data_IF_799372872841
#
_entry.id   IF_799372872841
#
_cell.length_a   1.000
_cell.length_b   1.000
_cell.length_c   1.000
_cell.angle_alpha   90.00
_cell.angle_beta   90.00
_cell.angle_gamma   90.00
#
_symmetry.space_group_name_H-M   'P 1'
#
loop_
_entity.id
_entity.type
_entity.pdbx_description
1 polymer ?
#
# COMPACT_ATOMS: atom_id res chain seq x y z
N UNK A 1 -0.83 -3.97 3.16
CA UNK A 1 -1.40 -3.45 2.23
C UNK A 1 -1.08 -2.05 1.89
N UNK A 2 -0.87 -1.30 0.60
CA UNK A 2 -0.73 0.08 0.13
C UNK A 2 -1.97 0.56 0.29
N UNK A 3 -2.17 2.08 -0.21
CA UNK A 3 -2.79 3.01 -0.27
C UNK A 3 -3.89 2.64 -0.52
N UNK A 4 -4.18 2.14 -1.65
CA UNK A 4 -5.44 2.22 -3.12
C UNK A 4 -6.10 1.42 -2.27
N UNK A 5 -5.49 -0.31 -1.78
CA UNK A 5 -5.85 -1.39 -1.13
C UNK A 5 -6.46 -0.83 -0.13
N UNK A 6 -6.23 -0.57 0.94
CA UNK A 6 -6.37 0.39 2.15
C UNK A 6 -7.99 0.81 1.95
N UNK A 7 -7.89 1.58 0.87
CA UNK A 7 -9.22 2.63 -0.08
C UNK A 7 -10.30 1.30 -0.26
N UNK A 8 -9.75 0.49 -1.09
CA UNK A 8 -10.40 -0.15 -1.86
C UNK A 8 -10.99 -1.63 -0.57
N UNK A 9 -10.72 -1.71 -0.07
CA UNK A 9 -11.27 -2.56 1.57
C UNK A 9 -12.18 -1.95 2.50
N UNK A 10 -11.60 -0.31 2.93
CA UNK A 10 -13.15 0.32 3.39
C UNK A 10 -14.04 0.90 2.51
N UNK A 11 -13.80 0.42 1.19
CA UNK A 11 -15.31 1.10 0.43
C UNK A 11 -16.39 -0.52 0.10
N UNK A 12 -15.48 -1.65 0.67
CA UNK A 12 -16.11 -2.75 0.94
C UNK A 12 -17.75 -2.53 2.08
N UNK A 13 -17.32 -1.71 3.24
CA UNK A 13 -18.24 -1.19 4.13
C UNK A 13 -18.83 0.21 4.17
N UNK A 14 -18.50 1.07 3.47
CA UNK A 14 -18.74 2.51 3.67
C UNK A 14 -17.65 3.48 2.31
N UNK A 15 -18.53 4.07 1.22
CA UNK A 15 -17.32 4.41 0.43
C UNK A 15 -17.56 5.93 0.23
N UNK A 16 -18.09 6.71 1.43
CA UNK A 16 -17.80 7.99 2.02
C UNK A 16 -16.49 8.55 1.98
N UNK A 17 -16.40 9.67 1.23
CA UNK A 17 -15.17 10.15 1.17
C UNK A 17 -13.91 10.28 2.36
N UNK A 18 -14.65 10.86 4.03
CA UNK A 18 -14.14 11.33 4.88
C UNK A 18 -13.09 9.79 5.28
N UNK A 19 -14.66 8.80 4.64
CA UNK A 19 -14.24 7.19 5.72
C UNK A 19 -13.00 6.42 4.65
N UNK A 20 -12.50 6.93 3.25
CA UNK A 20 -12.13 6.43 2.42
C UNK A 20 -10.45 7.14 2.49
N UNK A 21 -10.62 8.61 2.78
CA UNK A 21 -9.54 9.23 3.32
C UNK A 21 -8.96 8.49 4.93
N UNK A 22 -9.43 8.63 5.66
CA UNK A 22 -9.18 7.76 6.86
C UNK A 22 -8.35 6.83 6.89
N UNK A 23 -8.96 6.02 5.86
CA UNK A 23 -7.93 4.11 5.68
C UNK A 23 -6.95 4.38 4.95
N UNK A 24 -6.44 5.53 4.32
CA UNK A 24 -5.08 5.87 3.64
C UNK A 24 -4.38 6.91 4.55
N UNK A 25 -4.65 7.44 5.22
CA UNK A 25 -3.85 8.36 6.36
C UNK A 25 -2.68 7.96 6.78
N UNK A 26 -2.97 6.81 7.35
CA UNK A 26 -1.31 5.94 7.90
C UNK A 26 -0.26 5.91 7.14
N UNK A 27 -0.77 5.45 5.62
CA UNK A 27 -0.07 5.19 4.82
C UNK A 27 1.04 6.61 3.88
N UNK A 28 -0.10 7.62 4.18
CA UNK A 28 0.07 9.05 3.81
C UNK A 28 1.03 9.28 4.69
N UNK A 29 0.99 9.39 6.08
CA UNK A 29 1.94 9.67 7.20
C UNK A 29 3.31 9.43 6.64
N UNK A 30 3.36 7.85 6.86
CA UNK A 30 4.42 7.24 6.25
C UNK A 30 5.03 7.83 5.20
N UNK A 31 4.37 7.69 3.92
CA UNK A 31 4.84 8.89 2.84
C UNK A 31 5.66 9.90 2.92
N UNK A 32 4.62 10.57 3.46
CA UNK A 32 5.43 12.48 3.80
C UNK A 32 6.15 12.28 4.96
N UNK A 33 6.19 11.53 5.69
CA UNK A 33 7.65 11.62 7.42
C UNK A 33 6.90 12.43 7.83
N UNK A 34 6.11 13.31 7.87
CA UNK A 34 5.11 14.33 8.84
C UNK A 34 4.31 13.48 9.48
N UNK A 35 4.13 13.88 11.07
CA UNK A 35 3.02 13.30 12.09
C UNK A 35 1.94 14.02 11.55
N UNK A 36 1.05 13.51 11.99
CA UNK A 36 -0.57 13.38 12.21
C UNK A 36 -0.98 13.49 13.66
N UNK A 37 -0.73 14.74 13.98
CA UNK A 37 -1.32 15.07 15.28
C UNK A 37 -2.44 15.12 15.76
N UNK A 38 -3.65 15.38 15.31
CA UNK A 38 -4.88 15.01 15.44
C UNK A 38 -5.75 14.83 14.25
N UNK A 39 -6.94 14.23 14.72
CA UNK A 39 -8.24 14.07 13.87
C UNK A 39 -9.24 14.23 14.50
N UNK A 40 -9.92 15.34 13.91
CA UNK A 40 -11.40 16.03 14.13
C UNK A 40 -12.12 15.37 13.99
N UNK A 41 -12.41 15.05 12.47
CA UNK A 41 -13.99 14.69 12.01
C UNK A 41 -13.71 12.61 12.21
N UNK A 42 -14.91 12.12 12.73
CA UNK A 42 -15.34 10.63 13.47
C UNK A 42 -15.10 10.19 12.11
N UNK A 43 -15.64 10.35 11.29
CA UNK A 43 -15.51 9.48 10.39
C UNK A 43 -14.21 8.93 9.21
N UNK A 44 -13.58 10.25 8.96
CA UNK A 44 -11.84 10.14 9.20
C UNK A 44 -11.32 9.06 10.16
N UNK A 45 -11.26 9.45 11.40
CA UNK A 45 -10.96 8.93 12.41
C UNK A 45 -11.53 7.43 12.65
N UNK A 46 -12.67 6.38 12.07
CA UNK A 46 -13.34 5.47 12.00
C UNK A 46 -12.35 5.07 10.59
N UNK A 47 -12.04 5.57 9.92
CA UNK A 47 -11.20 5.03 8.60
C UNK A 47 -9.51 4.53 9.43
N UNK A 48 -9.37 5.23 9.98
CA UNK A 48 -7.78 5.26 10.25
C UNK A 48 -8.06 3.54 11.32
N UNK A 49 -8.93 3.68 12.22
CA UNK A 49 -9.31 2.68 12.99
C UNK A 49 -9.26 1.46 12.04
N UNK A 50 -10.03 1.04 11.03
CA UNK A 50 -9.98 -0.01 9.88
C UNK A 50 -8.47 -0.31 9.55
N UNK A 51 -8.10 0.97 8.48
CA UNK A 51 -6.40 0.64 8.35
C UNK A 51 -5.80 -0.19 9.00
N UNK A 52 -6.30 0.45 10.55
CA UNK A 52 -5.33 -0.95 11.11
C UNK A 52 -5.87 -2.18 11.13
N UNK A 53 -7.24 -1.95 11.69
CA UNK A 53 -7.40 -3.53 11.39
C UNK A 53 -6.92 -4.51 9.70
N UNK A 54 -7.39 -3.93 9.03
CA UNK A 54 -7.24 -3.98 7.75
C UNK A 54 -5.64 -5.02 7.88
N UNK A 55 -4.73 -3.98 8.10
CA UNK A 55 -3.32 -4.25 7.87
C UNK A 55 -3.17 -5.44 9.03
N UNK A 56 -3.54 -5.72 10.48
CA UNK A 56 -3.33 -6.68 11.28
C UNK A 56 -4.11 -8.33 9.92
N UNK A 57 -4.98 -7.96 9.54
CA UNK A 57 -5.78 -9.10 8.88
C UNK A 57 -4.86 -9.83 7.68
N UNK A 58 -4.33 -8.43 6.57
CA UNK A 58 -3.82 -8.68 5.86
C UNK A 58 -2.47 -8.99 5.60
N UNK A 59 -1.60 -8.66 7.12
CA UNK A 59 -0.31 -9.32 7.61
C UNK A 59 -0.43 -10.41 8.05
N UNK A 60 -1.45 -10.74 8.62
CA UNK A 60 -1.74 -12.62 8.77
C UNK A 60 -2.45 -13.51 8.02
N UNK A 61 -3.16 -12.89 7.16
CA UNK A 61 -3.19 -13.73 6.10
C UNK A 61 -2.58 -14.80 5.21
N UNK A 62 -2.77 -15.95 5.23
CA UNK A 62 -1.50 -17.19 4.61
C UNK A 62 -1.34 -16.69 3.22
N UNK A 63 -1.95 -16.13 2.51
CA UNK A 63 -1.60 -16.13 0.90
C UNK A 63 -0.45 -15.32 1.07
N UNK A 64 -0.63 -14.30 1.36
CA UNK A 64 0.25 -12.92 1.83
C UNK A 64 1.64 -13.52 2.22
N UNK A 65 1.68 -14.35 3.71
CA UNK A 65 2.91 -15.13 4.43
C UNK A 65 3.24 -15.64 2.91
N UNK A 66 2.26 -16.80 2.70
CA UNK A 66 3.22 -17.86 1.90
C UNK A 66 3.92 -16.73 0.57
N UNK A 67 3.21 -16.16 -0.55
CA UNK A 67 4.22 -14.92 -1.04
C UNK A 67 5.08 -14.24 -0.92
N UNK A 68 5.13 -13.66 0.66
CA UNK A 68 6.63 -13.00 1.07
C UNK A 68 7.67 -13.76 1.26
N UNK A 69 6.90 -15.46 1.95
CA UNK A 69 8.23 -16.65 2.44
C UNK A 69 8.84 -16.97 1.06
N UNK A 70 8.29 -17.38 0.02
CA UNK A 70 8.76 -17.87 -1.15
C UNK A 70 9.65 -16.96 -1.95
N UNK A 71 9.03 -15.15 -1.68
CA UNK A 71 10.27 -14.72 -2.59
C UNK A 71 10.96 -14.38 -1.87
N UNK A 72 11.45 -14.62 -0.70
CA UNK A 72 11.84 -13.93 -0.06
C UNK A 72 13.65 -15.35 -0.15
N UNK A 73 13.02 -16.49 0.05
CA UNK A 73 13.45 -17.59 -0.36
C UNK A 73 14.58 -17.47 -2.00
N UNK A 74 13.40 -17.41 -2.52
CA UNK A 74 14.23 -17.03 -4.26
C UNK A 74 14.89 -16.26 -4.12
N UNK A 75 14.54 -14.80 -3.55
CA UNK A 75 15.50 -13.53 -3.74
C UNK A 75 17.10 -13.96 -3.25
N UNK A 76 16.55 -14.64 -2.17
CA UNK A 76 17.97 -14.80 -1.38
C UNK A 76 18.81 -15.91 -1.85
N UNK A 77 18.40 -16.63 -2.62
CA UNK A 77 19.20 -17.78 -3.42
C UNK A 77 19.02 -16.91 -4.92
N UNK A 78 18.99 -16.19 -5.42
CA UNK A 78 19.82 -15.23 -6.45
C UNK A 78 20.54 -14.51 -5.84
N UNK A 79 20.70 -14.30 -4.52
CA UNK A 79 22.10 -13.38 -4.18
C UNK A 79 21.63 -12.13 -3.77
N UNK A 80 20.39 -11.97 -3.69
CA UNK A 80 19.77 -10.57 -2.68
C UNK A 80 19.98 -10.85 -1.21
N UNK A 81 20.93 -9.81 -0.57
CA UNK A 81 20.86 -9.66 0.67
C UNK A 81 19.46 -10.03 1.60
N UNK A 82 19.79 -10.19 2.68
CA UNK A 82 18.38 -11.25 2.81
C UNK A 82 17.07 -9.70 3.57
N UNK A 83 18.11 -8.65 4.15
CA UNK A 83 17.26 -7.89 4.61
C UNK A 83 16.43 -7.02 3.31
N UNK A 84 17.40 -6.66 2.35
CA UNK A 84 16.43 -6.21 0.93
C UNK A 84 15.43 -7.18 0.11
N UNK A 85 16.12 -8.37 0.45
CA UNK A 85 15.14 -9.23 -0.07
C UNK A 85 13.94 -9.49 0.01
N UNK A 86 13.84 -9.05 1.63
CA UNK A 86 12.63 -8.81 2.78
C UNK A 86 11.70 -7.98 2.33
N UNK A 87 12.34 -7.06 2.18
CA UNK A 87 11.88 -5.62 2.24
C UNK A 87 10.99 -5.48 0.65
N UNK A 88 11.61 -6.57 -0.27
CA UNK A 88 11.50 -5.97 -1.89
C UNK A 88 9.99 -7.28 -1.33
N UNK A 89 9.78 -8.33 -1.24
CA UNK A 89 9.01 -9.40 -0.87
C UNK A 89 7.39 -8.55 -0.50
N UNK A 90 7.83 -7.92 0.59
CA UNK A 90 6.71 -7.38 1.60
C UNK A 90 6.50 -6.21 0.54
N UNK A 91 6.82 -5.52 0.39
CA UNK A 91 6.36 -4.06 -0.14
C UNK A 91 6.36 -4.12 -1.95
N UNK A 92 6.96 -4.80 -2.62
CA UNK A 92 6.54 -5.50 -3.76
C UNK A 92 5.33 -6.15 -3.85
N UNK A 93 4.86 -6.93 -2.84
CA UNK A 93 3.48 -7.74 -3.09
C UNK A 93 2.49 -6.60 -2.95
N UNK A 94 2.79 -5.58 -1.64
CA UNK A 94 0.98 -4.43 -1.54
C UNK A 94 1.23 -3.90 -2.89
N UNK A 95 2.45 -3.35 -3.51
CA UNK A 95 2.53 -2.78 -4.58
C UNK A 95 1.86 -3.83 -6.00
N UNK A 96 2.19 -4.78 -5.84
CA UNK A 96 1.57 -5.60 -7.51
C UNK A 96 -0.09 -6.09 -7.15
N UNK A 97 -0.13 -6.52 -5.65
CA UNK A 97 -1.89 -5.88 -5.34
C UNK A 97 -2.44 -4.80 -5.54
N UNK A 98 -2.27 -3.79 -5.23
CA UNK A 98 -2.67 -2.06 -5.20
C UNK A 98 -3.18 -2.37 -7.17
N UNK A 99 -1.67 -2.34 -8.09
CA UNK A 99 -1.79 -2.37 -9.54
C UNK A 99 -2.52 -3.30 -9.76
N UNK A 100 -3.05 -4.78 -9.65
CA UNK A 100 -3.86 -5.41 -9.40
C UNK A 100 -5.91 -5.28 -9.28
N UNK A 101 -5.49 -4.32 -7.83
CA UNK A 101 -6.89 -3.82 -7.90
C UNK A 101 -7.38 -2.68 -8.48
N UNK A 102 -6.41 -1.84 -9.03
CA UNK A 102 -6.41 -0.52 -9.61
C UNK A 102 -7.08 -1.02 -11.53
N UNK A 103 -6.77 -2.50 -11.80
CA UNK A 103 -7.40 -2.54 -12.79
C UNK A 103 -8.89 -3.51 -13.27
N UNK A 104 -8.88 -4.05 -11.62
CA UNK A 104 -10.59 -4.85 -11.31
C UNK A 104 -11.62 -3.77 -10.37
N UNK A 105 -11.01 -2.62 -9.52
CA UNK A 105 -11.99 -2.15 -8.97
C UNK A 105 -12.52 -1.30 -9.41
N UNK A 106 -14.26 -1.16 -8.97
CA UNK A 106 -15.08 -0.15 -9.25
C UNK A 106 -14.94 1.43 -8.57
N UNK A 107 -13.94 0.99 -7.49
CA UNK A 107 -14.10 2.18 -6.39
C UNK A 107 -12.90 3.35 -7.06
N UNK A 108 -12.35 3.13 -8.15
CA UNK A 108 -11.70 3.91 -8.15
C UNK A 108 -12.06 5.40 -8.34
N UNK A 109 -13.50 5.92 -8.79
CA UNK A 109 -13.98 7.40 -8.41
C UNK A 109 -13.95 7.52 -7.43
N UNK A 110 -14.41 6.63 -5.96
CA UNK A 110 -14.77 6.61 -4.72
C UNK A 110 -12.87 7.76 -4.13
N UNK A 111 -12.25 6.43 -4.41
CA UNK A 111 -11.03 6.75 -4.18
C UNK A 111 -10.09 7.95 -4.53
N UNK A 112 -10.53 8.66 -6.17
CA UNK A 112 -10.21 9.95 -6.28
C UNK A 112 -10.73 11.08 -5.61
N UNK A 113 -12.45 10.92 -5.25
CA UNK A 113 -13.39 11.51 -4.65
C UNK A 113 -12.59 12.06 -2.98
N UNK A 114 -12.21 10.73 -2.33
CA UNK A 114 -11.78 10.98 -1.47
C UNK A 114 -9.97 11.68 -1.22
N UNK A 115 -9.47 11.55 -2.12
CA UNK A 115 -8.27 12.79 -2.55
C UNK A 115 -8.52 14.07 -2.64
N UNK A 116 -9.53 14.61 -3.16
CA UNK A 116 -10.39 15.63 -3.13
C UNK A 116 -10.86 16.36 -2.06
N UNK A 117 -11.06 15.72 -1.45
CA UNK A 117 -12.40 15.84 0.16
C UNK A 117 -11.60 17.19 0.74
N UNK A 118 -12.48 18.11 0.79
CA UNK A 118 -11.84 19.87 1.65
C UNK A 118 -11.90 19.29 2.99
N UNK A 119 -10.53 19.17 3.61
CA UNK A 119 -10.50 18.55 4.87
C UNK A 119 -10.17 19.73 5.95
N UNK A 120 -10.73 20.85 5.85
CA UNK A 120 -11.07 22.06 6.48
C UNK A 120 -11.05 22.29 8.21
N UNK A 121 -9.63 22.23 8.50
CA UNK A 121 -9.33 21.98 9.97
C UNK A 121 -9.83 20.68 10.74
N UNK A 122 -10.01 20.16 9.65
CA UNK A 122 -10.40 18.21 10.52
C UNK A 122 -8.90 17.66 10.65
N UNK A 123 -7.99 17.84 10.07
CA UNK A 123 -6.87 17.13 10.06
C UNK A 123 -5.80 18.34 10.69
N UNK A 124 -4.81 17.60 11.65
CA UNK A 124 -3.91 18.56 12.10
C UNK A 124 -2.75 17.66 12.12
N UNK A 125 -1.76 18.27 11.18
CA UNK A 125 -0.46 18.00 10.89
C UNK A 125 0.81 18.60 11.07
N UNK A 126 1.85 18.07 11.38
CA UNK A 126 3.12 18.76 11.94
C UNK A 126 4.05 19.91 11.45
N UNK A 127 3.52 19.81 10.28
CA UNK A 127 3.97 20.86 9.37
C UNK A 127 2.69 22.05 8.86
N UNK A 128 1.86 21.96 9.14
CA UNK A 128 0.41 22.54 9.55
C UNK A 128 -0.06 21.78 7.45
N UNK A 129 -0.09 20.55 7.29
CA UNK A 129 -0.46 19.86 6.46
C UNK A 129 0.14 20.14 5.05
N UNK A 130 1.38 20.63 4.75
CA UNK A 130 1.99 21.06 3.72
C UNK A 130 2.49 20.05 3.05
N UNK A 131 3.14 18.96 3.47
CA UNK A 131 3.45 17.83 2.51
C UNK A 131 2.34 16.99 2.24
N UNK A 132 1.59 16.92 2.64
CA UNK A 132 0.22 16.37 3.05
C UNK A 132 -0.74 16.88 1.84
N UNK A 133 -0.65 18.53 1.74
CA UNK A 133 -1.37 18.48 0.15
C UNK A 133 -1.09 18.50 -0.97
N UNK A 134 0.47 18.45 -0.80
CA UNK A 134 1.39 18.22 -2.13
C UNK A 134 1.28 17.04 -2.66
N UNK A 135 1.55 16.08 -1.75
CA UNK A 135 1.14 14.57 -1.54
C UNK A 135 -0.29 14.11 -2.66
N UNK A 136 -1.25 14.86 -2.10
CA UNK A 136 -2.36 14.36 -2.20
C UNK A 136 -2.87 15.22 -3.76
N UNK A 137 -2.44 16.15 -3.98
CA UNK A 137 -2.48 16.53 -5.25
C UNK A 137 -1.49 16.06 -6.42
N UNK A 138 -0.59 15.06 -6.28
CA UNK A 138 0.14 14.91 -7.07
C UNK A 138 -0.64 13.30 -6.98
N UNK A 139 -0.74 12.82 -6.24
CA UNK A 139 -2.21 11.03 -6.42
C UNK A 139 -2.98 11.54 -6.91
N UNK A 140 -3.92 12.52 -6.87
CA UNK A 140 -5.47 12.99 -7.39
C UNK A 140 -5.34 13.19 -8.90
N UNK A 141 -4.08 13.96 -8.97
CA UNK A 141 -3.52 14.16 -10.59
C UNK A 141 -2.93 12.55 -11.17
N UNK A 142 -2.49 11.81 -10.19
CA UNK A 142 -1.72 10.68 -11.00
C UNK A 142 -2.85 10.00 -10.96
N UNK A 143 -4.00 9.44 -10.38
CA UNK A 143 -5.27 8.83 -10.20
C UNK A 143 -4.96 7.43 -9.10
N UNK A 144 -5.87 5.77 -10.25
CA UNK A 144 -5.71 4.87 -9.38
C UNK A 144 -4.11 4.14 -10.17
N UNK A 145 -3.47 3.86 -9.27
CA UNK A 145 -2.34 3.42 -9.15
C UNK A 145 -2.23 2.12 -10.23
N UNK A 146 -2.38 2.31 -11.13
CA UNK A 146 -2.50 1.33 -12.75
C UNK A 146 -0.67 0.94 -12.68
N UNK A 147 -0.22 1.70 -13.09
CA UNK A 147 1.74 1.36 -12.93
C UNK A 147 1.56 0.76 -12.10
N UNK A 148 1.62 0.44 -11.09
CA UNK A 148 1.87 -0.54 -9.97
C UNK A 148 1.60 -2.40 -10.59
N UNK A 149 0.85 -2.34 -11.81
CA UNK A 149 0.99 -3.10 -12.71
C UNK A 149 2.44 -3.81 -13.95
N UNK A 150 2.99 -2.78 -13.68
CA UNK A 150 4.59 -2.69 -14.26
C UNK A 150 5.47 -2.95 -13.66
N UNK A 151 6.29 -4.25 -14.06
CA UNK A 151 7.36 -4.15 -12.80
C UNK A 151 8.53 -3.58 -12.64
N UNK A 152 8.51 -2.81 -13.78
CA UNK A 152 10.17 -1.82 -14.23
C UNK A 152 9.31 -0.45 -13.45
N UNK A 153 8.41 -0.38 -12.72
CA UNK A 153 8.09 0.71 -11.99
C UNK A 153 8.15 0.56 -10.92
N UNK A 154 7.58 -1.10 -10.41
CA UNK A 154 7.57 -0.90 -8.79
C UNK A 154 9.06 -0.96 -8.37
N UNK A 155 10.25 -1.81 -9.37
CA UNK A 155 11.23 -1.99 -8.94
C UNK A 155 12.03 -0.44 -8.58
N UNK A 156 11.45 0.68 -9.72
CA UNK A 156 12.18 1.97 -9.52
C UNK A 156 11.39 2.68 -7.90
N UNK A 157 9.91 2.52 -7.81
CA UNK A 157 9.44 2.97 -6.45
C UNK A 157 10.02 2.11 -4.96
N UNK A 158 10.45 0.74 -5.40
CA UNK A 158 11.29 -0.04 -4.42
C UNK A 158 12.77 0.71 -4.02
N UNK A 159 13.27 1.06 -5.38
CA UNK A 159 14.14 1.90 -5.43
C UNK A 159 14.70 2.82 -4.21
N UNK A 160 13.53 3.73 -4.72
CA UNK A 160 13.37 5.05 -4.00
C UNK A 160 12.82 4.77 -2.53
N UNK A 161 12.26 3.71 -2.31
CA UNK A 161 11.58 3.53 -1.21
C UNK A 161 12.68 2.79 0.02
N UNK A 162 13.41 2.47 -0.65
CA UNK A 162 14.82 1.56 0.14
C UNK A 162 15.95 2.52 0.33
N UNK A 163 15.64 3.58 -0.48
CA UNK A 163 17.30 4.04 -0.54
C UNK A 163 17.84 5.08 0.86
N UNK A 164 16.68 5.58 1.22
CA UNK A 164 17.38 6.42 2.66
C UNK A 164 17.66 5.08 3.83
N UNK A 165 17.61 3.88 3.36
CA UNK A 165 17.89 2.88 4.42
C UNK A 165 19.22 1.69 3.98
N UNK A 166 20.06 2.49 4.47
CA UNK A 166 21.48 1.83 4.12
C UNK A 166 21.69 0.44 4.13
N UNK A 167 21.01 -0.47 5.15
CA UNK A 167 20.63 -1.91 5.32
C UNK A 167 19.96 -2.61 4.18
N UNK A 168 19.01 -1.46 3.78
CA UNK A 168 17.84 -2.26 2.45
C UNK A 168 18.22 -1.73 1.17
N UNK A 169 18.74 -0.33 1.03
CA UNK A 169 19.01 -0.26 -0.10
C UNK A 169 19.60 -1.03 -1.57
N UNK A 170 18.94 -0.54 -2.63
CA UNK A 170 19.01 -1.88 -3.71
C UNK A 170 20.52 -1.57 -4.06
N UNK A 171 21.81 -2.12 -4.25
CA UNK A 171 23.24 -2.04 -4.92
C UNK A 171 22.40 -2.22 -6.71
N UNK A 172 23.22 -1.91 -7.66
CA UNK A 172 23.47 -2.37 -8.87
C UNK A 172 23.09 -3.29 -9.30
N UNK A 173 23.74 -4.25 -9.11
CA UNK A 173 24.03 -5.77 -8.84
C UNK A 173 22.65 -6.33 -8.50
N UNK A 174 22.16 -5.76 -7.34
CA UNK A 174 20.76 -6.30 -6.61
C UNK A 174 19.49 -5.83 -7.45
N UNK A 175 19.77 -4.80 -7.98
CA UNK A 175 18.52 -4.07 -8.83
C UNK A 175 18.45 -5.18 -9.83
N UNK A 176 19.71 -5.47 -10.59
CA UNK A 176 19.59 -6.47 -11.93
C UNK A 176 18.55 -7.54 -11.20
N UNK A 177 18.88 -8.33 -10.35
CA UNK A 177 18.60 -9.65 -9.99
C UNK A 177 16.79 -9.16 -9.51
N UNK A 178 17.00 -8.48 -8.67
CA UNK A 178 15.06 -7.93 -8.47
C UNK A 178 14.28 -7.91 -9.82
N UNK A 179 14.82 -7.15 -10.72
CA UNK A 179 14.25 -6.72 -11.98
C UNK A 179 13.83 -7.50 -12.92
N UNK A 180 14.82 -8.98 -12.81
CA UNK A 180 14.24 -10.45 -13.26
C UNK A 180 13.62 -11.12 -12.80
N UNK A 181 13.82 -10.90 -11.29
CA UNK A 181 12.26 -11.66 -10.78
C UNK A 181 11.37 -11.06 -10.49
N UNK A 182 10.78 -9.70 -10.30
CA UNK A 182 9.90 -8.91 -10.29
C UNK A 182 8.16 -9.41 -11.36
N UNK A 183 9.02 -10.09 -12.62
CA UNK A 183 7.63 -10.68 -13.07
C UNK A 183 6.84 -11.62 -12.61
N UNK A 184 8.17 -13.02 -12.12
CA UNK A 184 7.33 -13.75 -11.37
C UNK A 184 6.76 -13.68 -10.02
N UNK A 185 7.24 -12.27 -9.16
CA UNK A 185 6.64 -12.30 -8.34
C UNK A 185 4.87 -11.52 -8.46
N UNK A 186 4.96 -10.55 -9.35
CA UNK A 186 3.97 -10.18 -9.96
C UNK A 186 2.50 -11.00 -10.55
N UNK A 187 2.72 -12.11 -11.20
CA UNK A 187 2.34 -13.14 -11.58
C UNK A 187 1.55 -14.08 -10.50
N UNK A 188 2.62 -14.44 -9.26
CA UNK A 188 1.94 -14.89 -7.86
C UNK A 188 1.32 -14.29 -6.79
N UNK A 189 1.32 -12.40 -6.97
CA UNK A 189 0.66 -11.95 -6.15
C UNK A 189 -0.68 -12.03 -7.09
N UNK A 190 -0.83 -11.65 -8.46
CA UNK A 190 -2.70 -11.59 -9.32
C UNK A 190 -2.90 -12.70 -9.08
N UNK A 191 -3.00 -14.06 -9.41
CA UNK A 191 -2.56 -15.20 -8.92
C UNK A 191 -3.74 -15.41 -7.58
N UNK A 192 -3.11 -14.97 -6.14
CA UNK A 192 -3.05 -15.15 -4.72
C UNK A 192 -4.16 -13.88 -4.44
N UNK A 193 -4.29 -13.01 -5.83
CA UNK A 193 -5.19 -12.47 -4.90
C UNK A 193 -6.71 -12.25 -4.88
N UNK A 194 -7.25 -12.79 -5.31
CA UNK A 194 -8.85 -13.24 -4.80
C UNK A 194 -9.33 -13.98 -3.49
N UNK A 195 -7.74 -14.98 -3.31
CA UNK A 195 -7.96 -15.82 -1.95
C UNK A 195 -7.20 -14.67 -0.64
N UNK A 196 -6.47 -14.28 -0.92
CA UNK A 196 -6.03 -12.70 0.05
C UNK A 196 -7.03 -12.18 0.75
N UNK A 197 -7.83 -11.22 -0.57
CA UNK A 197 -8.88 -10.28 -0.08
C UNK A 197 -10.05 -11.24 0.50
N UNK A 198 -10.59 -12.51 0.40
CA UNK A 198 -11.15 -13.33 1.01
C UNK A 198 -10.84 -13.22 2.02
N UNK A 199 -9.58 -13.48 2.47
CA UNK A 199 -9.10 -14.15 3.95
C UNK A 199 -8.72 -12.65 4.83
N UNK A 200 -8.73 -11.32 4.24
CA UNK A 200 -9.09 -10.20 4.75
C UNK A 200 -10.48 -10.01 5.27
N UNK A 201 -10.84 -10.11 4.13
CA UNK A 201 -12.45 -10.20 4.81
C UNK A 201 -13.02 -10.82 5.42
N UNK A 202 -12.63 -11.66 6.10
CA UNK A 202 -12.69 -13.08 6.74
C UNK A 202 -12.35 -12.31 8.12
N UNK A 203 -11.23 -11.88 8.18
CA UNK A 203 -10.43 -11.81 9.25
C UNK A 203 -11.29 -10.38 9.85
N UNK A 204 -11.42 -9.60 9.60
CA UNK A 204 -12.53 -8.12 9.71
C UNK A 204 -14.22 -8.35 9.84
N UNK A 205 -14.48 -9.87 9.68
CA UNK A 205 -15.70 -10.51 9.91
C UNK A 205 -15.62 -10.98 11.80
N UNK A 206 -14.18 -11.05 11.84
CA UNK A 206 -14.12 -11.90 13.29
C UNK A 206 -14.22 -11.21 14.33
N UNK A 207 -13.41 -9.77 14.47
CA UNK A 207 -13.36 -8.80 14.79
C UNK A 207 -14.88 -7.74 15.12
N UNK A 208 -15.64 -8.04 14.64
CA UNK A 208 -16.98 -7.07 14.81
C UNK A 208 -18.04 -7.91 15.14
#
# INVERSE_FOLDING_TARGET
>A
MNFFGHAVVAAWADNRAEHLLGSMLPDFEAMVRVALIAVRDRDIQRGIDLHHQTDRAFHRAPSFVAVCTQALAEMTELGVRRGTARAVSHIGTEMFLDGWLAQKSAHINAYVSALELDIGGRLEWEDEGEAFRHLRERLATWGAPRHYAEPGFVLARLADSLRRRPALALGHEESLRVAGFLPSMKQRVERSAPELLQQVRNGLSVES
#
